data_IF_704040187881
#
_entry.id   IF_704040187881
#
_cell.length_a   1.000
_cell.length_b   1.000
_cell.length_c   1.000
_cell.angle_alpha   90.00
_cell.angle_beta   90.00
_cell.angle_gamma   90.00
#
_symmetry.space_group_name_H-M   'P 1'
#
loop_
_entity.id
_entity.type
_entity.pdbx_description
1 polymer ?
#
# COMPACT_ATOMS: atom_id res chain seq x y z
N UNK A 1 -16.28 -17.88 -30.14
CA UNK A 1 -15.61 -16.72 -30.14
C UNK A 1 -15.00 -16.69 -28.35
N UNK A 2 -15.89 -16.21 -27.92
CA UNK A 2 -15.97 -15.57 -26.45
C UNK A 2 -15.89 -16.64 -25.53
N UNK A 3 -16.21 -18.03 -25.56
CA UNK A 3 -15.59 -18.80 -24.65
C UNK A 3 -13.99 -19.28 -25.08
N UNK A 4 -13.92 -19.35 -25.74
CA UNK A 4 -12.18 -19.90 -26.41
C UNK A 4 -11.39 -18.77 -25.46
N UNK A 5 -11.67 -17.18 -25.07
CA UNK A 5 -10.88 -16.46 -24.66
C UNK A 5 -10.83 -16.69 -23.11
N UNK A 6 -12.15 -17.54 -22.83
CA UNK A 6 -12.32 -17.52 -21.13
C UNK A 6 -12.13 -19.11 -21.19
N UNK A 7 -11.38 -19.75 -21.60
CA UNK A 7 -10.46 -20.61 -21.46
C UNK A 7 -8.80 -20.96 -21.56
N UNK A 8 -8.57 -19.75 -22.45
CA UNK A 8 -7.25 -19.32 -22.57
C UNK A 8 -7.07 -18.06 -21.08
N UNK A 9 -7.43 -17.44 -20.70
CA UNK A 9 -7.28 -16.89 -19.83
C UNK A 9 -7.67 -17.64 -18.11
N UNK A 10 -8.08 -19.15 -18.25
CA UNK A 10 -8.24 -19.79 -17.27
C UNK A 10 -7.05 -20.50 -17.58
N UNK A 11 -6.57 -20.72 -18.63
CA UNK A 11 -5.06 -21.71 -18.49
C UNK A 11 -3.84 -20.82 -18.07
N UNK A 12 -4.32 -19.36 -18.03
CA UNK A 12 -3.06 -18.37 -18.31
C UNK A 12 -2.51 -18.36 -17.04
N UNK A 13 -3.95 -18.35 -15.80
CA UNK A 13 -3.75 -18.15 -14.31
C UNK A 13 -2.74 -19.32 -13.77
N UNK A 14 -2.58 -20.56 -14.69
CA UNK A 14 -2.21 -21.88 -13.63
C UNK A 14 -0.81 -21.68 -14.13
N UNK A 15 -0.09 -20.80 -15.12
CA UNK A 15 1.41 -20.42 -15.56
C UNK A 15 1.86 -19.04 -14.46
N UNK A 16 2.41 -20.37 -13.57
CA UNK A 16 3.72 -19.22 -12.71
C UNK A 16 4.68 -19.36 -13.20
N UNK A 17 5.51 -18.21 -13.46
CA UNK A 17 6.91 -17.96 -13.76
C UNK A 17 7.89 -18.32 -12.30
N UNK A 18 8.62 -19.22 -12.17
CA UNK A 18 9.76 -18.80 -11.17
C UNK A 18 10.72 -17.85 -11.09
N UNK A 19 9.76 -16.41 -10.58
CA UNK A 19 10.62 -15.27 -10.12
C UNK A 19 10.71 -15.45 -8.65
N UNK A 20 12.59 -15.60 -8.81
CA UNK A 20 12.72 -15.35 -7.61
C UNK A 20 12.08 -13.94 -7.07
N UNK A 21 11.64 -14.34 -5.92
CA UNK A 21 11.43 -12.90 -5.08
C UNK A 21 12.16 -11.99 -5.00
N UNK A 22 11.81 -10.38 -5.34
CA UNK A 22 13.35 -9.68 -4.82
C UNK A 22 13.72 -9.46 -3.74
N UNK A 23 12.62 -9.92 -2.98
CA UNK A 23 13.01 -9.85 -1.13
C UNK A 23 14.40 -10.39 -0.85
N UNK A 24 15.19 -11.58 -1.42
CA UNK A 24 16.35 -11.85 -0.79
C UNK A 24 17.48 -10.97 -1.77
N UNK A 25 17.41 -10.23 -2.69
CA UNK A 25 18.53 -9.19 -3.33
C UNK A 25 18.48 -8.49 -2.57
N UNK A 26 16.77 -7.40 -2.32
CA UNK A 26 16.79 -6.08 -1.87
C UNK A 26 17.41 -6.43 -0.46
N UNK A 27 17.04 -7.70 0.19
CA UNK A 27 17.95 -7.65 1.52
C UNK A 27 19.15 -7.70 1.81
N UNK A 28 19.94 -8.59 0.88
CA UNK A 28 21.18 -8.17 0.41
C UNK A 28 22.08 -7.33 0.45
N UNK A 29 21.16 -5.97 -0.01
CA UNK A 29 21.70 -4.96 -0.59
C UNK A 29 21.21 -4.27 0.18
N UNK A 30 20.37 -3.95 1.18
CA UNK A 30 20.00 -3.43 2.79
C UNK A 30 20.85 -3.73 3.84
N UNK A 31 21.39 -5.00 4.06
CA UNK A 31 21.95 -5.90 4.86
C UNK A 31 23.21 -5.48 4.84
N UNK A 32 24.20 -4.68 3.73
CA UNK A 32 25.54 -4.45 3.79
C UNK A 32 25.77 -3.50 4.22
N UNK A 33 26.19 -2.47 3.92
CA UNK A 33 27.02 -1.17 4.77
C UNK A 33 26.79 -0.35 4.12
N UNK A 34 26.99 -0.18 2.83
CA UNK A 34 26.40 0.85 1.50
C UNK A 34 24.50 0.98 1.82
N UNK A 35 24.16 -0.99 1.95
CA UNK A 35 22.75 -0.90 1.93
C UNK A 35 22.12 -0.19 3.66
N UNK A 36 22.76 0.05 4.73
CA UNK A 36 22.30 0.83 5.77
C UNK A 36 21.78 2.64 5.43
N UNK A 37 22.30 2.72 4.56
CA UNK A 37 22.10 4.62 4.40
C UNK A 37 20.67 4.34 3.51
N UNK A 38 20.55 3.27 2.68
CA UNK A 38 18.79 2.94 1.50
C UNK A 38 17.94 2.41 2.57
N UNK A 39 18.04 2.03 3.72
CA UNK A 39 17.73 0.99 4.53
C UNK A 39 16.68 1.84 5.28
N UNK A 40 17.96 3.16 5.79
CA UNK A 40 17.22 4.52 6.42
C UNK A 40 16.51 5.16 5.53
N UNK A 41 16.41 4.89 4.31
CA UNK A 41 15.78 5.92 3.31
C UNK A 41 14.49 5.18 3.02
N UNK A 42 14.35 4.22 3.07
CA UNK A 42 13.19 3.40 2.87
C UNK A 42 12.51 3.38 4.46
N UNK A 43 12.97 2.91 6.01
CA UNK A 43 12.00 3.26 6.86
C UNK A 43 11.49 4.63 6.84
N UNK A 44 12.65 5.78 6.42
CA UNK A 44 11.88 7.20 6.79
C UNK A 44 10.94 7.51 5.67
N UNK A 45 10.86 6.78 4.29
CA UNK A 45 9.67 6.88 3.44
C UNK A 45 8.23 5.62 4.13
N UNK A 46 8.44 4.61 4.49
CA UNK A 46 7.58 4.33 5.28
C UNK A 46 6.79 5.08 6.39
N UNK A 47 7.32 5.71 7.48
CA UNK A 47 7.20 6.59 8.23
C UNK A 47 6.33 8.07 7.31
N UNK A 48 6.73 8.79 6.42
CA UNK A 48 6.23 9.65 5.35
C UNK A 48 5.30 9.36 4.95
N UNK A 49 4.60 7.99 4.61
CA UNK A 49 3.69 7.50 3.77
C UNK A 49 2.71 6.83 5.09
N UNK A 50 2.85 6.85 5.91
CA UNK A 50 2.03 6.68 7.52
C UNK A 50 1.31 7.39 7.76
N UNK A 51 2.09 8.63 7.35
CA UNK A 51 1.12 9.96 8.18
C UNK A 51 0.14 10.07 7.37
N UNK A 52 0.44 9.74 5.66
CA UNK A 52 -0.92 10.18 5.17
C UNK A 52 -2.43 9.83 5.34
N UNK A 53 -2.43 8.13 5.99
CA UNK A 53 -3.98 7.47 6.47
C UNK A 53 -4.04 8.11 7.91
N UNK A 54 -3.08 8.57 8.95
CA UNK A 54 -3.65 9.25 9.87
C UNK A 54 -4.45 10.31 9.93
N UNK A 55 -3.65 11.20 8.75
CA UNK A 55 -3.99 13.01 8.61
C UNK A 55 -5.57 12.76 7.92
N UNK A 56 -6.02 11.63 6.87
CA UNK A 56 -6.89 11.88 6.81
C UNK A 56 -8.36 11.27 7.65
N UNK A 57 -8.08 10.34 8.45
CA UNK A 57 -8.81 10.37 9.34
C UNK A 57 -9.48 11.41 10.34
N UNK A 58 -8.26 12.19 10.74
CA UNK A 58 -8.41 12.85 11.62
C UNK A 58 -9.94 14.28 10.89
N UNK A 59 -9.12 14.70 9.70
CA UNK A 59 -9.68 15.10 8.78
C UNK A 59 -11.36 14.79 8.75
N UNK A 60 -11.66 13.49 8.10
CA UNK A 60 -13.03 12.85 8.49
C UNK A 60 -13.41 13.04 9.71
N UNK A 61 -12.52 13.10 10.91
CA UNK A 61 -13.37 12.66 12.05
C UNK A 61 -14.16 13.91 12.09
N UNK A 62 -13.17 15.10 12.02
CA UNK A 62 -13.25 16.29 12.46
C UNK A 62 -14.49 17.06 11.36
N UNK A 63 -14.85 16.44 10.35
CA UNK A 63 -16.06 16.91 9.36
C UNK A 63 -16.90 16.22 9.71
N UNK A 64 -17.10 15.33 10.51
CA UNK A 64 -17.98 14.14 10.78
C UNK A 64 -18.82 14.70 12.41
N UNK A 65 -17.78 15.30 13.18
CA UNK A 65 -18.41 16.15 14.51
C UNK A 65 -18.43 17.51 14.37
N UNK A 66 -17.89 18.35 13.52
CA UNK A 66 -18.84 19.80 12.94
C UNK A 66 -20.43 19.50 12.56
N UNK A 67 -20.45 18.33 11.29
CA UNK A 67 -21.58 18.18 11.32
C UNK A 67 -22.80 17.82 12.40
N UNK A 68 -22.27 17.09 12.85
CA UNK A 68 -23.64 16.42 14.20
C UNK A 68 -23.73 17.95 15.17
N UNK A 69 -22.59 18.28 15.26
CA UNK A 69 -22.18 19.66 16.14
C UNK A 69 -23.84 20.89 15.63
N UNK A 70 -23.32 20.82 14.25
CA UNK A 70 -24.29 21.87 13.69
C UNK A 70 -26.03 21.30 13.67
N UNK A 71 -25.96 19.73 13.20
CA UNK A 71 -27.09 19.28 13.48
C UNK A 71 -27.92 19.49 14.67
N UNK A 72 -27.19 18.91 15.84
CA UNK A 72 -27.84 19.26 17.58
C UNK A 72 -27.74 21.08 17.46
N UNK A 73 -27.13 21.87 17.05
CA UNK A 73 -27.51 23.55 17.37
C UNK A 73 -29.48 24.05 16.52
N UNK A 74 -29.40 23.49 15.20
CA UNK A 74 -30.47 23.22 14.34
C UNK A 74 -31.77 22.35 14.78
N UNK A 75 -31.81 22.03 15.82
CA UNK A 75 -33.20 21.48 16.39
C UNK A 75 -33.29 22.54 17.85
#
# INVERSE_FOLDING_TARGET
MKQRYVYIMLLLMFFTIPMDAQCAMCRAVLESEEGQETARGVNNGIVYLMIIPYFLIGIVGYFIYKNNKKTSKTN
#
